data_IF_438708477266
#
_entry.id   IF_438708477266
#
_cell.length_a   1.000
_cell.length_b   1.000
_cell.length_c   1.000
_cell.angle_alpha   90.00
_cell.angle_beta   90.00
_cell.angle_gamma   90.00
#
_symmetry.space_group_name_H-M   'P 1'
#
loop_
_entity.id
_entity.type
_entity.pdbx_description
1 polymer ?
#
# COMPACT_ATOMS: atom_id res chain seq x y z
N UNK A 1 -0.62 -5.49 1.66
CA UNK A 1 -0.66 -4.40 2.58
C UNK A 1 0.57 -4.55 2.91
N UNK A 2 1.34 -3.41 3.38
CA UNK A 2 0.98 -2.33 3.20
C UNK A 2 1.43 -1.60 1.62
N UNK A 3 1.70 -2.26 0.84
CA UNK A 3 2.34 -1.54 -0.54
C UNK A 3 1.65 -1.74 -1.74
N UNK A 4 0.55 -2.18 -1.89
CA UNK A 4 -0.22 -2.45 -2.78
C UNK A 4 -1.61 -1.10 -3.04
N UNK A 5 -1.61 -0.77 -3.87
CA UNK A 5 -2.66 0.77 -4.59
C UNK A 5 -3.63 -0.17 -5.46
N UNK A 6 -4.63 -0.45 -4.39
CA UNK A 6 -5.87 -1.23 -5.20
C UNK A 6 -7.01 0.01 -5.82
N UNK A 7 -7.36 -1.10 -7.04
CA UNK A 7 -9.09 -0.49 -7.21
C UNK A 7 -9.77 -1.41 -7.04
N UNK A 8 -10.69 -1.46 -6.22
CA UNK A 8 -11.86 -2.79 -6.04
C UNK A 8 -11.34 -3.95 -6.13
N UNK A 9 -10.04 -3.94 -5.03
CA UNK A 9 -9.47 -5.32 -4.40
C UNK A 9 -8.71 -5.68 -6.08
N UNK A 10 -8.54 -5.44 -7.43
CA UNK A 10 -7.37 -5.61 -8.32
C UNK A 10 -6.24 -4.82 -7.93
N UNK A 11 -5.28 -5.27 -8.06
CA UNK A 11 -3.87 -4.60 -7.97
C UNK A 11 -3.26 -3.83 -9.33
N UNK A 12 -3.69 -2.75 -8.84
CA UNK A 12 -3.59 -1.36 -9.78
C UNK A 12 -1.78 -1.34 -9.79
N UNK A 13 -1.20 -1.28 -8.81
CA UNK A 13 0.12 -0.74 -8.77
C UNK A 13 0.99 -1.38 -7.56
N UNK A 14 2.38 -0.83 -7.33
CA UNK A 14 2.90 -1.07 -5.80
C UNK A 14 3.56 0.19 -5.23
N UNK A 15 3.66 -0.29 -4.27
CA UNK A 15 5.25 0.82 -4.10
C UNK A 15 6.15 0.13 -2.86
N UNK A 16 6.85 0.22 -2.90
CA UNK A 16 8.44 -0.33 -2.65
C UNK A 16 9.28 0.52 -2.13
N UNK A 17 9.82 0.49 -0.74
CA UNK A 17 10.73 1.52 0.12
C UNK A 17 12.03 0.56 0.52
N UNK A 18 12.91 1.25 0.01
CA UNK A 18 14.23 0.77 0.31
C UNK A 18 15.07 1.44 1.11
N UNK A 19 15.66 1.17 2.30
CA UNK A 19 16.16 2.02 2.91
C UNK A 19 17.41 1.77 3.35
N UNK A 20 18.62 2.92 3.51
CA UNK A 20 20.02 2.44 3.58
C UNK A 20 20.77 3.80 3.97
N UNK A 21 21.16 3.57 4.96
CA UNK A 21 22.19 4.47 5.90
C UNK A 21 23.06 3.95 7.03
N UNK A 22 23.67 4.33 7.41
CA UNK A 22 24.72 4.16 8.82
C UNK A 22 23.46 4.06 9.80
N UNK A 23 24.08 3.45 10.97
CA UNK A 23 22.84 3.52 12.25
C UNK A 23 23.47 5.46 12.99
N UNK A 24 24.07 5.37 13.17
CA UNK A 24 24.38 7.09 13.38
C UNK A 24 24.63 8.24 12.27
N UNK A 25 24.27 7.97 11.22
CA UNK A 25 24.56 8.57 9.81
C UNK A 25 22.93 9.03 9.07
N UNK A 26 23.29 9.82 7.86
CA UNK A 26 21.89 9.97 7.29
C UNK A 26 21.23 8.81 6.85
N UNK A 27 19.77 8.59 6.50
CA UNK A 27 19.26 7.58 6.46
C UNK A 27 18.64 8.29 5.04
N UNK A 28 18.50 7.38 4.05
CA UNK A 28 18.65 7.40 2.32
C UNK A 28 17.39 6.68 2.32
N UNK A 29 15.78 7.01 1.57
CA UNK A 29 14.76 5.91 1.15
C UNK A 29 15.33 6.21 -0.16
N UNK A 30 15.51 5.17 -0.86
CA UNK A 30 14.70 4.81 -2.31
C UNK A 30 13.13 4.48 -2.93
N UNK A 31 12.05 5.10 -3.38
CA UNK A 31 10.88 4.85 -3.67
C UNK A 31 10.57 4.28 -4.74
N UNK A 32 10.97 2.99 -5.07
CA UNK A 32 10.27 2.71 -6.55
C UNK A 32 7.92 2.55 -6.56
N UNK A 33 7.66 3.14 -7.76
CA UNK A 33 6.34 3.15 -7.69
C UNK A 33 5.85 2.51 -9.12
N UNK A 34 5.68 1.13 -8.78
CA UNK A 34 4.47 0.94 -10.33
C UNK A 34 3.30 0.93 -10.41
N UNK A 35 2.89 1.52 -11.64
CA UNK A 35 1.84 1.62 -11.56
C UNK A 35 1.36 0.81 -13.25
N UNK A 36 0.38 -0.14 -13.41
CA UNK A 36 -0.06 -0.87 -14.49
C UNK A 36 -1.00 0.23 -15.44
N UNK A 37 0.05 0.21 -16.64
CA UNK A 37 -0.77 1.75 -17.88
C UNK A 37 -1.52 0.91 -18.54
N UNK A 38 -1.23 -0.31 -18.37
CA UNK A 38 -1.94 -1.00 -19.59
C UNK A 38 -0.86 -2.51 -19.47
N UNK A 39 -1.99 -3.56 -18.79
CA UNK A 39 -1.20 -5.26 -19.36
C UNK A 39 -1.48 -5.99 -20.27
N UNK A 40 -1.03 -6.65 -20.63
CA UNK A 40 -1.18 -7.78 -21.74
C UNK A 40 -1.69 -8.77 -21.48
N UNK A 41 -2.19 -9.98 -22.19
CA UNK A 41 -3.13 -11.14 -21.60
C UNK A 41 -1.65 -12.19 -21.38
N UNK A 42 -0.36 -12.31 -21.63
CA UNK A 42 0.47 -12.80 -21.06
C UNK A 42 1.09 -12.28 -19.47
N UNK A 43 1.15 -11.38 -19.94
CA UNK A 43 1.35 -10.65 -18.51
C UNK A 43 0.49 -10.47 -17.23
N UNK A 44 -1.14 -10.98 -17.32
CA UNK A 44 -1.94 -11.38 -16.28
C UNK A 44 -1.83 -12.95 -16.24
N UNK A 45 -1.48 -13.93 -17.25
CA UNK A 45 -1.49 -14.90 -16.88
C UNK A 45 -0.56 -15.49 -15.92
N UNK A 46 0.21 -14.73 -15.65
CA UNK A 46 1.57 -14.92 -14.98
C UNK A 46 1.71 -14.54 -13.59
N UNK A 47 0.51 -13.74 -13.17
CA UNK A 47 0.09 -12.27 -11.62
C UNK A 47 -0.62 -13.46 -11.11
N UNK A 48 -0.17 -14.42 -9.92
CA UNK A 48 -1.16 -15.31 -9.09
C UNK A 48 -2.05 -14.09 -8.16
N UNK A 49 -2.40 -12.91 -8.42
CA UNK A 49 -3.59 -12.17 -8.08
C UNK A 49 -4.44 -11.58 -8.56
N UNK A 50 -5.41 -10.89 -8.49
CA UNK A 50 -6.57 -10.27 -9.08
C UNK A 50 -6.02 -8.87 -9.77
N UNK A 51 -5.77 -8.99 -10.81
CA UNK A 51 -4.92 -7.10 -11.13
C UNK A 51 -5.78 -6.24 -11.87
N UNK A 52 -5.52 -4.72 -12.38
CA UNK A 52 -6.47 -4.45 -13.09
C UNK A 52 -5.17 -3.34 -13.97
N UNK A 53 -5.44 -2.51 -14.67
CA UNK A 53 -4.61 -1.34 -15.27
C UNK A 53 -5.13 -0.10 -15.47
N UNK A 54 -4.62 1.12 -15.82
CA UNK A 54 -5.89 2.29 -16.44
C UNK A 54 -6.31 2.45 -17.45
N UNK A 55 -6.16 1.59 -18.61
CA UNK A 55 -6.29 1.47 -19.57
C UNK A 55 -8.03 0.86 -19.13
N UNK A 56 -8.27 -0.08 -18.46
CA UNK A 56 -9.52 -1.00 -18.77
C UNK A 56 -10.36 -0.02 -17.31
N UNK A 57 -9.74 0.68 -16.62
CA UNK A 57 -10.41 1.83 -15.75
C UNK A 57 -10.91 3.05 -16.04
N UNK A 58 -10.30 3.72 -17.35
CA UNK A 58 -10.33 4.39 -17.91
C UNK A 58 -11.08 4.65 -19.61
N UNK A 59 -11.71 5.68 -20.05
CA UNK A 59 -12.19 5.60 -21.25
C UNK A 59 -11.18 6.17 -22.68
N UNK A 60 -10.79 7.20 -21.65
CA UNK A 60 -9.02 7.83 -22.17
C UNK A 60 -7.78 7.43 -21.13
N UNK A 61 -7.22 6.28 -21.43
CA UNK A 61 -6.13 6.35 -20.39
C UNK A 61 -5.13 7.47 -20.64
N UNK A 62 -4.50 7.99 -19.59
CA UNK A 62 -3.66 8.92 -19.43
C UNK A 62 -2.29 8.65 -20.38
N UNK A 63 -1.57 9.07 -21.34
CA UNK A 63 0.21 8.81 -21.59
C UNK A 63 1.00 8.64 -20.09
N UNK A 64 1.76 7.64 -20.14
CA UNK A 64 2.94 7.20 -19.03
C UNK A 64 3.53 8.66 -18.16
N UNK A 65 3.90 9.82 -19.40
CA UNK A 65 4.50 10.83 -18.85
C UNK A 65 3.77 11.82 -17.86
N UNK A 66 2.58 11.77 -18.35
CA UNK A 66 1.66 12.61 -17.74
C UNK A 66 1.34 11.85 -16.30
N UNK A 67 0.87 10.89 -16.40
CA UNK A 67 0.91 9.64 -14.82
C UNK A 67 2.48 10.44 -14.06
N UNK A 68 3.41 10.15 -14.75
CA UNK A 68 4.83 10.32 -14.30
C UNK A 68 5.11 11.55 -13.43
N UNK A 69 4.55 12.59 -14.18
CA UNK A 69 4.92 14.22 -14.13
C UNK A 69 3.86 14.48 -13.08
N UNK A 70 2.50 13.57 -12.77
CA UNK A 70 1.48 14.34 -11.74
C UNK A 70 2.12 13.36 -10.24
N UNK A 71 2.85 12.05 -10.27
CA UNK A 71 3.27 11.70 -8.95
C UNK A 71 4.89 12.38 -8.58
N UNK A 72 5.78 12.93 -9.79
CA UNK A 72 6.87 13.28 -9.19
C UNK A 72 6.23 14.93 -8.71
N UNK A 73 5.29 15.49 -9.17
CA UNK A 73 5.21 17.01 -8.32
C UNK A 73 4.10 16.47 -6.65
N UNK A 74 3.21 15.28 -7.06
CA UNK A 74 2.69 14.75 -5.76
C UNK A 74 3.92 14.68 -4.87
N UNK A 75 4.70 13.56 -4.56
CA UNK A 75 6.19 13.58 -4.34
C UNK A 75 6.74 14.44 -3.73
N UNK A 76 6.87 15.84 -4.63
CA UNK A 76 7.54 17.11 -3.88
C UNK A 76 6.81 17.85 -3.23
N UNK A 77 5.77 17.50 -3.20
CA UNK A 77 4.62 17.91 -1.87
C UNK A 77 4.55 17.50 -0.69
N UNK A 78 4.64 15.93 -0.72
CA UNK A 78 4.37 15.06 0.24
C UNK A 78 5.54 14.94 1.13
N UNK A 79 6.62 14.37 0.49
CA UNK A 79 8.02 13.76 0.73
C UNK A 79 8.78 14.85 1.87
N UNK A 80 8.65 16.47 1.53
CA UNK A 80 9.04 17.43 2.48
C UNK A 80 8.25 17.42 3.79
N UNK A 81 6.52 17.59 3.55
CA UNK A 81 5.98 17.67 4.58
C UNK A 81 6.01 16.33 5.63
N UNK A 82 5.85 15.12 5.14
CA UNK A 82 6.17 13.65 6.19
C UNK A 82 7.38 13.57 6.50
N UNK A 83 8.93 14.34 5.61
CA UNK A 83 9.97 14.48 6.56
C UNK A 83 9.61 15.83 8.17
N UNK A 84 9.05 16.78 7.82
CA UNK A 84 8.70 17.96 8.83
C UNK A 84 7.75 17.15 9.69
N UNK A 85 6.74 16.78 9.59
CA UNK A 85 5.48 16.50 10.04
C UNK A 85 5.29 14.81 10.61
N UNK A 86 6.03 13.80 9.94
CA UNK A 86 5.64 12.19 9.64
C UNK A 86 4.22 12.29 9.07
N UNK A 87 3.43 10.79 9.94
CA UNK A 87 2.70 10.00 9.55
C UNK A 87 1.34 10.99 9.60
N UNK A 88 0.94 11.56 10.81
CA UNK A 88 -0.02 12.26 11.42
C UNK A 88 -0.89 12.87 10.67
N UNK A 89 -0.22 13.54 9.35
CA UNK A 89 -0.83 14.93 9.10
C UNK A 89 -1.80 13.85 7.81
N UNK A 90 -1.37 12.81 7.25
CA UNK A 90 -1.76 12.21 5.96
C UNK A 90 -2.89 10.95 6.49
N UNK A 91 -2.98 10.58 7.98
CA UNK A 91 -3.72 9.30 8.65
C UNK A 91 -5.02 9.10 7.88
N UNK A 92 -5.60 10.42 8.38
CA UNK A 92 -7.45 10.56 7.57
C UNK A 92 -7.61 10.35 6.19
N UNK A 93 -7.01 10.90 5.34
CA UNK A 93 -7.03 10.40 4.22
C UNK A 93 -6.47 9.35 3.98
N UNK A 94 -5.24 8.44 4.55
CA UNK A 94 -5.18 7.28 4.12
C UNK A 94 -5.84 6.56 4.48
N UNK A 95 -6.76 6.49 5.83
CA UNK A 95 -7.96 5.95 6.64
C UNK A 95 -8.84 5.83 5.27
N UNK A 96 -9.29 7.38 4.65
CA UNK A 96 -10.31 7.15 4.02
C UNK A 96 -10.50 6.40 2.44
N UNK A 97 -9.06 6.49 2.46
CA UNK A 97 -8.73 5.31 1.27
C UNK A 97 -8.11 3.86 1.50
N UNK A 98 -7.98 3.44 2.72
CA UNK A 98 -7.73 1.70 3.09
C UNK A 98 -8.46 1.16 2.55
N UNK A 99 -8.21 0.32 1.91
CA UNK A 99 -9.56 -0.97 1.13
C UNK A 99 -10.12 -1.98 2.13
N UNK A 100 -9.49 -1.89 3.18
CA UNK A 100 -9.94 -3.26 4.23
C UNK A 100 -9.88 -2.41 5.53
N UNK A 101 -10.20 -1.14 5.39
CA UNK A 101 -11.17 -0.10 6.74
C UNK A 101 -12.01 -1.02 6.85
N UNK A 102 -12.83 -1.09 8.21
CA UNK A 102 -13.34 -2.05 9.14
C UNK A 102 -14.28 -3.46 8.26
N UNK A 103 -12.85 -3.82 7.98
CA UNK A 103 -13.55 -5.34 6.92
C UNK A 103 -12.40 -6.65 7.87
N UNK A 104 -13.37 -8.05 7.75
CA UNK A 104 -12.73 -9.24 8.53
C UNK A 104 -11.54 -9.48 7.62
N UNK A 105 -10.51 -9.72 8.16
CA UNK A 105 -9.00 -10.17 6.98
C UNK A 105 -8.34 -11.00 7.65
N UNK A 106 -8.18 -12.21 6.63
CA UNK A 106 -6.87 -13.13 7.53
C UNK A 106 -5.58 -12.32 6.80
N UNK A 107 -4.69 -12.15 8.53
CA UNK A 107 -2.93 -11.54 7.73
C UNK A 107 -2.58 -12.69 7.80
N UNK A 108 -1.67 -12.83 6.64
CA UNK A 108 -0.44 -14.09 6.93
C UNK A 108 0.75 -13.51 7.01
N UNK A 109 1.25 -14.16 8.68
CA UNK A 109 2.69 -13.85 9.08
C UNK A 109 3.43 -14.82 8.57
N UNK A 110 4.84 -14.43 9.32
CA UNK A 110 6.06 -15.19 8.80
C UNK A 110 5.76 -16.26 9.55
N UNK A 111 6.16 -17.63 9.10
CA UNK A 111 5.96 -19.10 9.11
C UNK A 111 5.02 -19.70 9.06
N UNK A 112 4.04 -18.97 7.95
CA UNK A 112 2.61 -19.18 7.56
C UNK A 112 1.63 -19.38 8.84
N UNK A 113 2.02 -18.62 9.74
CA UNK A 113 0.81 -18.45 10.82
C UNK A 113 -0.27 -17.46 10.50
N UNK A 114 -1.22 -17.61 10.52
CA UNK A 114 -2.91 -17.05 10.05
C UNK A 114 -2.95 -16.66 11.45
N UNK A 115 -3.32 -15.06 11.25
CA UNK A 115 -4.50 -14.69 11.98
C UNK A 115 -5.57 -13.78 11.15
N UNK A 116 -6.54 -13.74 12.22
CA UNK A 116 -8.02 -13.25 11.85
C UNK A 116 -8.18 -11.91 12.82
N UNK A 117 -8.97 -10.77 12.19
CA UNK A 117 -9.60 -10.24 12.84
C UNK A 117 -10.35 -8.93 12.28
N UNK A 118 -10.46 -8.04 12.58
CA UNK A 118 -11.23 -6.80 11.89
C UNK A 118 -10.22 -5.43 11.97
N UNK A 119 -10.02 -5.28 10.26
CA UNK A 119 -8.96 -3.73 10.60
C UNK A 119 -9.99 -2.13 10.95
N UNK A 120 -9.28 -2.36 11.92
CA UNK A 120 -9.97 -0.53 12.81
C UNK A 120 -8.83 0.25 12.42
N UNK A 121 -7.56 0.23 11.46
CA UNK A 121 -7.01 1.34 11.14
C UNK A 121 -5.85 1.20 11.22
N UNK A 122 -4.86 2.85 11.27
CA UNK A 122 -3.56 2.57 11.91
C UNK A 122 -3.01 3.38 12.82
N UNK A 123 -2.02 3.12 13.58
CA UNK A 123 -1.54 4.18 14.62
C UNK A 123 -0.78 4.63 14.01
N UNK A 124 -0.03 5.69 15.08
CA UNK A 124 0.53 7.02 14.56
C UNK A 124 1.71 6.79 13.99
N UNK A 125 2.47 5.51 14.43
CA UNK A 125 4.26 5.02 13.38
C UNK A 125 3.13 4.36 12.10
N UNK A 126 2.15 4.22 11.47
CA UNK A 126 2.14 4.00 10.46
C UNK A 126 1.26 2.04 10.78
N UNK A 127 1.70 1.73 11.90
CA UNK A 127 1.08 0.00 12.00
C UNK A 127 0.02 -0.23 12.38
N UNK A 128 -0.02 -1.23 11.11
CA UNK A 128 -2.07 -1.73 10.93
C UNK A 128 -2.34 -2.36 12.42
N UNK A 129 -3.91 -2.28 12.69
CA UNK A 129 -4.34 -1.84 13.86
C UNK A 129 -5.90 -3.23 13.57
N UNK A 130 -5.44 -4.04 14.25
CA UNK A 130 -6.58 -5.10 14.26
C UNK A 130 -6.93 -6.00 15.37
N UNK A 131 -8.68 -5.74 15.08
CA UNK A 131 -8.77 -6.09 16.67
C UNK A 131 -9.40 -7.55 15.97
N UNK A 132 -9.31 -8.41 17.57
CA UNK A 132 -9.13 -9.54 17.37
C UNK A 132 -10.43 -10.37 18.86
N UNK A 133 -10.32 -11.47 18.92
CA UNK A 133 -10.79 -11.81 20.26
C UNK A 133 -9.84 -12.04 21.33
N UNK A 134 -8.62 -11.60 20.83
CA UNK A 134 -7.61 -11.37 22.04
C UNK A 134 -7.58 -10.18 22.31
N UNK A 135 -8.08 -9.54 21.95
CA UNK A 135 -7.65 -7.66 21.96
C UNK A 135 -7.25 -7.23 20.59
N UNK A 136 -7.47 -5.40 20.68
CA UNK A 136 -6.51 -5.14 19.35
C UNK A 136 -5.00 -5.61 19.50
N UNK A 137 -4.73 -5.71 18.04
CA UNK A 137 -2.82 -5.95 18.30
C UNK A 137 -2.57 -5.31 17.11
N UNK A 138 -1.20 -4.81 17.14
CA UNK A 138 -0.27 -4.08 16.49
C UNK A 138 0.51 -4.93 15.11
N UNK A 139 0.24 -4.69 14.15
CA UNK A 139 1.55 -5.19 13.11
C UNK A 139 1.81 -3.69 12.22
N UNK A 140 3.57 -3.75 12.18
CA UNK A 140 4.30 -3.02 11.99
C UNK A 140 4.87 -3.70 10.28
N UNK A 141 5.26 -3.11 9.38
CA UNK A 141 5.27 -3.65 7.84
C UNK A 141 6.59 -4.77 7.98
N UNK A 142 6.51 -5.79 7.55
CA UNK A 142 6.90 -6.94 7.24
C UNK A 142 5.70 -7.60 5.89
N UNK A 143 6.59 -8.86 6.04
CA UNK A 143 5.89 -9.91 4.75
C UNK A 143 4.11 -10.24 5.51
N UNK A 144 3.27 -9.09 5.25
CA UNK A 144 2.50 -9.94 5.81
C UNK A 144 1.51 -9.19 4.83
N UNK A 145 0.13 -10.12 3.97
CA UNK A 145 -0.80 -10.54 3.20
C UNK A 145 -1.70 -10.55 3.68
N UNK A 146 -2.55 -9.25 3.26
CA UNK A 146 -3.96 -8.88 3.70
C UNK A 146 -4.97 -10.06 2.58
N UNK A 147 -5.85 -10.52 3.33
CA UNK A 147 -6.97 -11.45 1.91
C UNK A 147 -7.98 -11.40 2.74
N UNK A 148 -8.93 -11.11 2.01
CA UNK A 148 -10.21 -10.27 2.26
C UNK A 148 -11.20 -11.68 2.95
N UNK A 149 -12.14 -11.89 4.24
CA UNK A 149 -12.85 -12.99 4.33
C UNK A 149 -13.85 -13.00 3.59
N UNK A 150 -14.31 -14.02 2.68
CA UNK A 150 -15.66 -13.88 2.03
C UNK A 150 -16.72 -14.65 3.09
#
# INVERSE_FOLDING_TARGET
>A
WPNDILHRFHKLGGILIELSGDVLGPTYAVIGIGINARLDESSVSKINQATTDLANLMETPPSRSLVLGKLLAQLGVVLPRFEAEGFAPFRDEWLALHAYQNRAVRMLLPRNTVEEGIVTGVADDGSLLLDRPSGLTRYTVGEISLTAVT
#
